data_IF_979127807121
#
_entry.id   IF_979127807121
#
_cell.length_a   1.000
_cell.length_b   1.000
_cell.length_c   1.000
_cell.angle_alpha   90.00
_cell.angle_beta   90.00
_cell.angle_gamma   90.00
#
_symmetry.space_group_name_H-M   'P 1'
#
loop_
_entity.id
_entity.type
_entity.pdbx_description
1 polymer ?
#
# COMPACT_ATOMS: atom_id res chain seq x y z
N UNK A 1 -23.16 31.53 -14.64
CA UNK A 1 -24.25 30.76 -13.88
C UNK A 1 -23.39 29.39 -14.37
N UNK A 2 -22.76 28.51 -14.32
CA UNK A 2 -22.14 27.78 -14.77
C UNK A 2 -22.97 26.57 -14.00
N UNK A 3 -23.55 25.95 -14.71
CA UNK A 3 -24.03 24.36 -14.25
C UNK A 3 -23.38 22.92 -13.47
N UNK A 4 -23.89 22.24 -12.89
CA UNK A 4 -22.99 21.77 -11.66
C UNK A 4 -22.60 20.24 -12.98
N UNK A 5 -21.18 20.40 -13.22
CA UNK A 5 -20.72 18.97 -13.55
C UNK A 5 -21.20 17.76 -13.08
N UNK A 6 -21.94 16.80 -13.02
CA UNK A 6 -21.83 15.52 -12.38
C UNK A 6 -20.35 15.06 -12.04
N UNK A 7 -20.19 15.08 -11.10
CA UNK A 7 -18.44 14.43 -10.54
C UNK A 7 -19.11 12.65 -10.72
N UNK A 8 -18.30 12.50 -11.77
CA UNK A 8 -18.19 11.09 -12.42
C UNK A 8 -16.86 10.67 -11.64
N UNK A 9 -17.42 9.82 -10.04
CA UNK A 9 -16.19 9.08 -10.09
C UNK A 9 -15.84 7.95 -10.52
N UNK A 10 -14.15 7.45 -10.97
CA UNK A 10 -13.78 6.94 -11.65
C UNK A 10 -13.35 5.22 -10.35
N UNK A 11 -14.47 4.63 -10.62
CA UNK A 11 -13.71 3.26 -9.52
C UNK A 11 -13.27 2.29 -10.28
N UNK A 12 -12.22 2.42 -9.23
CA UNK A 12 -10.90 0.27 -9.78
C UNK A 12 -11.10 -0.16 -8.61
N UNK A 13 -11.61 -1.35 -9.09
CA UNK A 13 -11.40 -2.75 -8.46
C UNK A 13 -10.23 -3.00 -8.85
N UNK A 14 -9.26 -3.54 -7.58
CA UNK A 14 -7.70 -4.37 -8.18
C UNK A 14 -8.42 -5.56 -8.09
N UNK A 15 -9.44 -5.94 -8.63
CA UNK A 15 -9.66 -7.84 -9.51
C UNK A 15 -8.76 -7.28 -10.88
N UNK A 16 -7.69 -7.22 -10.65
CA UNK A 16 -7.36 -7.37 -12.46
C UNK A 16 -7.45 -8.33 -12.72
N UNK A 17 -8.60 -8.52 -13.97
CA UNK A 17 -8.52 -9.70 -15.20
C UNK A 17 -7.24 -9.01 -15.75
N UNK A 18 -6.52 -10.13 -16.20
CA UNK A 18 -5.20 -9.65 -16.71
C UNK A 18 -5.16 -8.78 -17.91
N UNK A 19 -5.98 -8.15 -18.19
CA UNK A 19 -6.08 -7.47 -19.67
C UNK A 19 -5.75 -6.31 -20.14
N UNK A 20 -5.27 -5.26 -19.04
CA UNK A 20 -5.35 -3.87 -18.95
C UNK A 20 -4.54 -3.01 -18.07
N UNK A 21 -3.05 -3.93 -18.09
CA UNK A 21 -2.15 -2.84 -17.16
C UNK A 21 -1.31 -2.22 -18.37
N UNK A 22 -1.40 -1.06 -18.43
CA UNK A 22 -1.20 0.16 -19.01
C UNK A 22 0.98 -0.49 -19.36
N UNK A 23 1.27 0.27 -20.31
CA UNK A 23 2.50 0.27 -20.56
C UNK A 23 3.87 0.77 -19.55
N UNK A 24 4.10 0.85 -18.21
CA UNK A 24 4.68 0.89 -17.52
C UNK A 24 5.55 -0.69 -17.35
N UNK A 25 6.83 -0.66 -18.25
CA UNK A 25 7.23 -2.30 -18.06
C UNK A 25 8.08 -2.08 -16.95
N UNK A 26 8.41 -1.49 -15.97
CA UNK A 26 9.20 -0.66 -14.82
C UNK A 26 8.04 -1.42 -13.40
N UNK A 27 6.82 -1.08 -13.19
CA UNK A 27 6.06 -1.57 -12.45
C UNK A 27 5.25 -2.93 -12.73
N UNK A 28 5.35 -3.26 -13.77
CA UNK A 28 4.99 -4.49 -14.26
C UNK A 28 5.96 -5.62 -13.80
N UNK A 29 7.28 -5.21 -13.84
CA UNK A 29 8.14 -5.86 -13.47
C UNK A 29 7.89 -6.17 -12.02
N UNK A 30 7.87 -4.92 -11.42
CA UNK A 30 7.92 -5.29 -10.05
C UNK A 30 6.51 -5.84 -9.34
N UNK A 31 5.57 -5.72 -9.96
CA UNK A 31 4.31 -6.25 -9.91
C UNK A 31 4.53 -7.53 -9.75
N UNK A 32 5.33 -8.85 -10.61
CA UNK A 32 5.63 -9.91 -10.99
C UNK A 32 6.46 -10.48 -9.73
N UNK A 33 7.62 -9.42 -9.83
CA UNK A 33 8.48 -9.72 -8.47
C UNK A 33 7.73 -9.86 -7.31
N UNK A 34 7.47 -9.17 -6.94
CA UNK A 34 6.27 -8.80 -5.34
C UNK A 34 5.44 -10.44 -5.40
N UNK A 35 4.71 -10.60 -6.62
CA UNK A 35 4.14 -11.55 -6.46
C UNK A 35 4.65 -12.72 -6.12
N UNK A 36 5.91 -13.40 -7.20
CA UNK A 36 6.70 -14.39 -6.74
C UNK A 36 7.61 -14.57 -5.49
N UNK A 37 7.42 -13.27 -4.20
CA UNK A 37 8.39 -13.19 -3.40
C UNK A 37 7.58 -13.26 -1.83
N UNK A 38 6.36 -12.95 -1.96
CA UNK A 38 5.68 -12.85 -0.89
C UNK A 38 4.33 -13.47 -0.38
N UNK A 39 4.04 -14.40 0.43
CA UNK A 39 2.59 -14.97 0.92
C UNK A 39 1.63 -13.69 1.57
N UNK A 40 0.97 -13.30 0.43
CA UNK A 40 0.01 -12.21 0.40
C UNK A 40 -0.04 -11.39 -0.62
N UNK A 41 -0.52 -12.45 -2.05
CA UNK A 41 -0.39 -11.85 -3.56
C UNK A 41 -1.35 -10.59 -3.27
N UNK A 42 -3.06 -11.15 -2.32
CA UNK A 42 -3.97 -9.99 -2.97
C UNK A 42 -3.61 -8.30 -2.25
N UNK A 43 -2.86 -8.48 -0.70
CA UNK A 43 -2.20 -7.42 -0.77
C UNK A 43 -1.10 -6.90 -1.40
N UNK A 44 -0.39 -7.47 -1.85
CA UNK A 44 0.65 -7.05 -2.94
C UNK A 44 0.35 -6.49 -3.96
N UNK A 45 -0.48 -6.74 -4.64
CA UNK A 45 -1.27 -6.64 -5.59
C UNK A 45 -1.95 -4.84 -5.53
N UNK A 46 -2.81 -5.21 -4.63
CA UNK A 46 -3.49 -3.77 -3.97
C UNK A 46 -2.81 -2.92 -3.73
N UNK A 47 -1.26 -2.95 -3.10
CA UNK A 47 -0.43 -1.81 -2.85
C UNK A 47 0.00 -1.82 -4.29
N UNK A 48 0.79 -2.21 -5.39
CA UNK A 48 1.05 -1.90 -6.57
C UNK A 48 0.28 -1.16 -7.19
N UNK A 49 -0.99 -1.24 -7.37
CA UNK A 49 -2.04 -0.17 -8.07
C UNK A 49 -2.08 0.91 -7.03
N UNK A 50 -1.90 0.76 -5.82
CA UNK A 50 -2.35 2.29 -5.06
C UNK A 50 -0.31 2.65 -4.98
N UNK A 51 0.58 2.24 -5.14
CA UNK A 51 1.77 2.94 -5.26
C UNK A 51 1.40 3.59 -7.57
N UNK A 52 0.61 3.24 -8.30
CA UNK A 52 0.56 3.17 -9.72
C UNK A 52 0.11 4.21 -9.66
N UNK A 53 -1.41 4.62 -8.86
CA UNK A 53 -2.00 5.51 -9.23
C UNK A 53 -1.48 6.98 -8.01
N UNK A 54 -0.75 6.82 -7.56
CA UNK A 54 0.36 7.59 -6.44
C UNK A 54 1.27 8.05 -7.27
N UNK A 55 2.01 7.26 -8.47
CA UNK A 55 2.81 7.57 -9.37
C UNK A 55 2.40 8.32 -10.41
N UNK A 56 1.57 8.26 -10.75
CA UNK A 56 0.85 8.75 -12.41
C UNK A 56 0.18 10.04 -11.91
N UNK A 57 -0.45 10.19 -10.58
CA UNK A 57 -1.18 11.50 -10.30
C UNK A 57 -1.69 12.00 -11.15
N UNK A 58 -2.73 11.01 -12.02
CA UNK A 58 -4.24 11.09 -12.44
C UNK A 58 -5.20 11.96 -11.82
N UNK A 59 -5.24 11.83 -10.71
CA UNK A 59 -6.41 12.65 -9.71
C UNK A 59 -5.55 13.56 -8.70
N UNK A 60 -6.31 14.45 -8.45
CA UNK A 60 -6.39 15.33 -7.61
C UNK A 60 -6.60 14.52 -5.80
N UNK A 61 -7.03 14.00 -6.19
CA UNK A 61 -7.78 13.09 -4.67
C UNK A 61 -8.03 11.75 -5.09
N UNK A 62 -7.36 10.54 -3.97
CA UNK A 62 -7.36 9.04 -4.32
C UNK A 62 -8.08 8.64 -2.84
N UNK A 63 -9.30 7.74 -3.05
CA UNK A 63 -10.23 7.42 -1.92
C UNK A 63 -10.13 5.88 -1.99
N UNK A 64 -8.90 5.26 -1.03
CA UNK A 64 -9.40 4.20 -0.76
C UNK A 64 -10.06 3.53 -0.09
N UNK A 65 -10.88 2.81 -0.54
CA UNK A 65 -12.02 1.91 0.11
C UNK A 65 -11.39 0.47 0.89
N UNK A 66 -11.01 0.16 1.91
CA UNK A 66 -10.12 -0.57 1.86
C UNK A 66 -11.22 -1.67 3.15
N UNK A 67 -10.78 -3.07 3.10
CA UNK A 67 -11.43 -3.88 3.40
C UNK A 67 -11.52 -3.99 4.92
N UNK A 68 -12.04 -4.97 6.43
CA UNK A 68 -12.35 -4.87 7.40
C UNK A 68 -10.62 -4.61 7.86
N UNK A 69 -10.67 -4.37 9.38
CA UNK A 69 -9.45 -3.35 9.85
C UNK A 69 -8.12 -4.51 10.16
N UNK A 70 -8.34 -5.38 10.34
CA UNK A 70 -6.93 -6.30 10.04
C UNK A 70 -6.27 -6.62 9.02
N UNK A 71 -6.77 -6.70 7.63
CA UNK A 71 -6.24 -6.60 6.52
C UNK A 71 -5.39 -5.42 5.89
N UNK A 72 -6.36 -4.26 6.19
CA UNK A 72 -6.12 -2.74 5.76
C UNK A 72 -4.76 -2.48 6.50
N UNK A 73 -4.34 -3.19 8.04
CA UNK A 73 -3.10 -2.70 8.63
C UNK A 73 -2.29 -3.51 7.84
N UNK A 74 -2.24 -4.60 7.28
CA UNK A 74 -1.36 -5.56 6.47
C UNK A 74 -0.83 -4.56 5.23
N UNK A 75 -1.70 -4.10 4.70
CA UNK A 75 -1.75 -3.46 3.37
C UNK A 75 -0.67 -1.88 4.12
N UNK A 76 -0.74 -1.05 5.43
CA UNK A 76 -0.32 -0.24 5.36
C UNK A 76 0.99 -0.33 5.96
N UNK A 77 1.75 -1.74 6.67
CA UNK A 77 2.74 -2.18 7.26
C UNK A 77 3.55 -2.88 5.74
N UNK A 78 2.85 -2.82 4.73
CA UNK A 78 4.32 -3.25 3.91
C UNK A 78 4.94 -2.18 3.63
N UNK A 79 4.94 -1.50 3.40
CA UNK A 79 6.09 -0.38 2.45
C UNK A 79 7.39 -0.48 3.68
N UNK A 80 6.56 -0.67 4.84
CA UNK A 80 7.79 -0.55 6.13
C UNK A 80 8.74 -2.27 6.18
N UNK A 81 7.79 -3.33 6.18
CA UNK A 81 8.62 -4.78 5.67
C UNK A 81 9.30 -4.32 4.44
N UNK A 82 8.23 -4.20 2.97
CA UNK A 82 9.72 -4.17 2.13
C UNK A 82 10.87 -3.73 2.17
N UNK A 83 10.76 -2.64 2.91
CA UNK A 83 11.99 -1.59 3.00
C UNK A 83 13.32 -2.27 3.77
N UNK A 84 12.85 -3.03 4.72
CA UNK A 84 13.05 -3.95 5.40
C UNK A 84 13.98 -5.08 4.99
N UNK A 85 13.30 -5.52 3.71
CA UNK A 85 13.41 -6.49 3.06
C UNK A 85 14.67 -6.59 1.92
N UNK A 86 14.12 -4.92 1.65
CA UNK A 86 15.10 -4.85 0.53
C UNK A 86 16.58 -4.50 1.00
N UNK A 87 16.47 -3.93 2.68
CA UNK A 87 17.73 -3.64 3.14
C UNK A 87 18.65 -4.38 3.65
N UNK A 88 17.59 -6.04 4.27
CA UNK A 88 18.86 -6.84 4.45
C UNK A 88 19.36 -7.84 3.37
N UNK A 89 18.41 -8.26 1.83
CA UNK A 89 18.81 -8.23 0.82
C UNK A 89 20.38 -7.40 0.41
N UNK A 90 20.07 -6.39 0.37
CA UNK A 90 21.41 -5.52 -0.23
C UNK A 90 22.30 -5.80 1.05
N UNK A 91 22.23 -5.74 1.99
CA UNK A 91 23.28 -6.07 3.24
C UNK A 91 23.77 -7.75 3.18
N UNK A 92 22.90 -8.60 2.43
CA UNK A 92 23.62 -10.12 2.61
C UNK A 92 24.30 -10.04 0.98
N UNK A 93 23.78 -9.58 -0.35
CA UNK A 93 24.83 -9.46 -1.16
C UNK A 93 25.88 -8.57 -0.91
N UNK A 94 26.43 -7.32 -0.40
CA UNK A 94 27.71 -6.75 -0.12
C UNK A 94 28.31 -7.83 0.75
N UNK A 95 27.83 -8.59 1.69
CA UNK A 95 28.70 -9.49 2.23
C UNK A 95 28.93 -10.73 1.05
N UNK A 96 28.45 -11.37 0.28
CA UNK A 96 28.56 -12.60 -0.44
C UNK A 96 28.86 -11.97 -2.05
N UNK A 97 28.69 -11.09 -2.55
CA UNK A 97 28.87 -10.37 -4.44
C UNK A 97 30.43 -10.64 -4.07
N UNK A 98 31.40 -10.53 -3.64
CA UNK A 98 32.53 -11.07 -3.83
C UNK A 98 32.80 -12.52 -4.36
N UNK A 99 32.20 -13.25 -3.52
CA UNK A 99 31.86 -15.06 -4.11
C UNK A 99 31.04 -14.92 -4.78
N UNK A 100 30.09 -14.67 -5.18
CA UNK A 100 28.90 -14.68 -6.26
C UNK A 100 29.33 -14.27 -7.69
N UNK A 101 30.00 -13.26 -7.36
CA UNK A 101 30.70 -13.04 -9.06
C UNK A 101 32.22 -13.90 -9.29
N UNK A 102 32.64 -14.47 -8.05
CA UNK A 102 33.31 -15.42 -8.36
C UNK A 102 32.82 -16.56 -9.14
N UNK A 103 32.24 -17.22 -8.42
CA UNK A 103 31.29 -18.58 -8.93
C UNK A 103 30.43 -18.21 -10.50
N UNK A 104 29.79 -17.03 -10.39
CA UNK A 104 29.34 -16.42 -12.55
C UNK A 104 30.59 -16.87 -12.95
N UNK A 105 31.09 -15.93 -12.62
CA UNK A 105 32.36 -16.03 -13.39
C UNK A 105 33.03 -17.54 -13.71
N UNK A 106 33.19 -18.43 -13.05
CA UNK A 106 33.86 -19.98 -13.47
C UNK A 106 32.41 -20.90 -14.08
N UNK A 107 31.48 -20.71 -13.58
CA UNK A 107 30.34 -21.46 -14.07
C UNK A 107 29.96 -21.09 -15.56
N UNK A 108 30.89 -19.80 -15.83
CA UNK A 108 30.46 -19.08 -17.31
C UNK A 108 29.34 -19.06 -17.71
N UNK A 109 28.33 -18.36 -16.31
CA UNK A 109 27.11 -17.20 -16.16
C UNK A 109 27.20 -15.89 -16.28
N UNK A 110 28.45 -15.77 -17.30
CA UNK A 110 28.86 -14.29 -17.03
C UNK A 110 28.04 -13.45 -17.71
N UNK A 111 27.07 -13.48 -18.19
CA UNK A 111 26.33 -12.48 -19.18
C UNK A 111 24.25 -12.52 -18.78
N UNK A 112 24.21 -13.29 -18.57
CA UNK A 112 22.81 -13.76 -17.82
C UNK A 112 22.54 -13.20 -16.96
N UNK A 113 23.30 -13.19 -15.92
CA UNK A 113 22.93 -12.12 -14.38
C UNK A 113 24.21 -11.05 -14.53
N UNK A 114 23.06 -10.27 -14.80
CA UNK A 114 24.22 -8.54 -15.25
C UNK A 114 23.97 -8.13 -13.62
N UNK A 115 24.64 -8.49 -12.82
CA UNK A 115 25.06 -8.06 -11.47
C UNK A 115 24.62 -6.21 -11.13
N UNK A 116 24.91 -5.73 -12.03
CA UNK A 116 24.64 -4.51 -12.38
C UNK A 116 23.09 -3.82 -12.55
N UNK A 117 22.53 -4.31 -13.26
CA UNK A 117 20.96 -4.23 -13.55
C UNK A 117 20.42 -4.75 -12.79
N UNK A 118 20.94 -5.77 -11.92
CA UNK A 118 20.22 -6.33 -10.59
C UNK A 118 19.53 -5.45 -9.44
N UNK A 119 21.37 -4.70 -9.79
CA UNK A 119 21.44 -3.30 -8.47
C UNK A 119 20.79 -2.52 -8.91
N UNK A 120 20.51 -1.58 -10.07
CA UNK A 120 20.09 -0.62 -10.54
C UNK A 120 18.20 -0.73 -10.49
N UNK A 121 17.54 -2.16 -10.50
CA UNK A 121 16.47 -2.32 -10.24
C UNK A 121 16.50 -2.26 -8.79
N UNK A 122 17.06 -2.94 -7.91
CA UNK A 122 16.90 -3.06 -6.43
C UNK A 122 17.17 -1.81 -6.15
N UNK A 123 17.55 -0.71 -6.29
CA UNK A 123 17.93 0.51 -5.62
C UNK A 123 16.66 1.41 -6.15
N UNK A 124 16.07 1.48 -7.77
CA UNK A 124 14.86 2.12 -7.93
C UNK A 124 13.65 1.80 -7.28
N UNK A 125 13.71 0.05 -6.39
CA UNK A 125 12.51 -0.03 -6.04
C UNK A 125 12.64 0.50 -5.05
N UNK A 126 13.46 0.15 -4.15
CA UNK A 126 13.95 0.83 -2.72
C UNK A 126 13.83 2.98 -2.50
N UNK A 127 13.71 3.72 -3.80
CA UNK A 127 13.21 5.18 -4.26
C UNK A 127 11.81 4.95 -4.33
N UNK A 128 11.57 4.11 -4.94
CA UNK A 128 9.47 3.72 -4.96
C UNK A 128 8.89 3.72 -3.82
N UNK A 129 9.58 2.81 -2.87
CA UNK A 129 9.20 2.37 -1.37
C UNK A 129 9.14 3.56 -0.21
N UNK A 130 10.42 4.14 -0.66
CA UNK A 130 10.74 5.09 0.44
C UNK A 130 9.86 6.14 0.27
N UNK A 131 9.49 6.78 -1.45
CA UNK A 131 8.82 7.58 -1.64
C UNK A 131 7.50 7.86 -1.31
N UNK A 132 6.66 6.43 -1.29
CA UNK A 132 5.66 6.10 -0.71
C UNK A 132 5.50 5.80 0.52
N UNK A 133 6.43 5.41 1.50
CA UNK A 133 6.16 5.12 3.06
C UNK A 133 6.60 6.56 3.27
N UNK A 134 6.81 7.64 2.74
CA UNK A 134 6.88 9.29 3.12
C UNK A 134 5.39 9.85 2.59
N UNK A 135 4.96 9.69 1.85
CA UNK A 135 3.84 10.25 1.79
C UNK A 135 2.34 9.49 2.53
N UNK A 136 2.30 9.00 2.81
CA UNK A 136 1.78 7.96 3.92
C UNK A 136 1.64 8.75 5.14
N UNK A 137 2.70 8.96 5.29
CA UNK A 137 3.11 9.34 6.41
C UNK A 137 3.38 11.41 6.51
N UNK A 138 2.71 11.69 5.67
CA UNK A 138 2.45 13.02 5.19
C UNK A 138 1.44 13.26 5.87
N UNK A 139 0.50 14.04 6.79
CA UNK A 139 -0.71 14.51 7.01
C UNK A 139 -1.13 15.51 6.01
N UNK A 140 -0.39 16.27 5.21
CA UNK A 140 -0.95 16.83 4.31
C UNK A 140 -0.97 16.72 2.85
N UNK A 141 -0.59 15.69 3.00
CA UNK A 141 -1.11 14.29 1.77
C UNK A 141 -1.71 13.23 2.07
N UNK A 142 -1.47 12.52 3.17
CA UNK A 142 -2.55 11.04 3.47
C UNK A 142 -3.36 11.37 4.81
N UNK A 143 -4.09 10.96 4.73
CA UNK A 143 -4.97 10.72 5.87
C UNK A 143 -5.99 9.97 6.13
N UNK A 144 -6.19 8.96 7.47
CA UNK A 144 -6.77 7.58 7.22
C UNK A 144 -8.01 8.48 8.04
N UNK A 145 -9.43 7.95 7.39
CA UNK A 145 -10.79 8.20 8.05
C UNK A 145 -11.31 7.17 8.65
N UNK A 146 -11.44 6.71 10.01
CA UNK A 146 -11.56 5.63 10.91
C UNK A 146 -13.17 5.91 10.91
N UNK A 147 -14.45 4.60 10.03
CA UNK A 147 -15.73 4.01 10.36
C UNK A 147 -15.86 2.93 11.24
N UNK A 148 -17.04 3.49 12.29
CA UNK A 148 -17.36 2.87 13.17
C UNK A 148 -19.34 3.00 13.28
N UNK A 149 -19.88 1.96 14.27
CA UNK A 149 -21.14 2.39 14.17
C UNK A 149 -21.06 2.64 15.60
N UNK A 150 -22.01 3.13 16.38
CA UNK A 150 -22.63 3.03 17.77
C UNK A 150 -22.27 1.40 18.91
N UNK A 151 -21.74 0.78 18.32
CA UNK A 151 -21.40 -0.70 19.57
C UNK A 151 -20.50 -0.67 20.06
N UNK A 152 -20.10 -1.49 21.00
CA UNK A 152 -19.21 -1.77 22.06
C UNK A 152 -17.79 -2.48 21.17
N UNK A 153 -18.26 -3.54 20.62
CA UNK A 153 -17.23 -4.26 19.61
C UNK A 153 -16.52 -3.20 18.41
N UNK A 154 -17.45 -2.13 18.12
CA UNK A 154 -16.83 -2.01 16.88
C UNK A 154 -16.20 -0.08 17.25
N UNK A 155 -16.60 -0.14 18.65
CA UNK A 155 -15.52 0.98 18.76
C UNK A 155 -14.45 0.65 19.43
N UNK A 156 -14.48 -0.55 20.09
CA UNK A 156 -12.85 -1.30 20.64
C UNK A 156 -12.16 -1.51 19.37
N UNK A 157 -12.26 -2.21 18.53
CA UNK A 157 -11.86 -2.38 17.24
C UNK A 157 -11.39 -1.03 16.71
N UNK A 158 -11.96 -0.30 16.79
CA UNK A 158 -11.65 0.94 16.27
C UNK A 158 -10.49 1.95 16.68
N UNK A 159 -10.67 2.03 18.22
CA UNK A 159 -9.44 1.98 18.96
C UNK A 159 -8.02 1.31 18.70
N UNK A 160 -8.20 -0.07 18.73
CA UNK A 160 -7.53 -0.38 17.63
C UNK A 160 -6.65 -0.14 16.86
N UNK A 161 -7.41 0.15 16.26
CA UNK A 161 -6.94 0.61 14.55
C UNK A 161 -6.23 2.22 14.77
N UNK A 162 -6.79 2.96 15.49
CA UNK A 162 -5.79 4.23 15.41
C UNK A 162 -5.00 3.98 16.38
N UNK A 163 -4.40 3.12 17.35
CA UNK A 163 -3.46 2.54 18.26
C UNK A 163 -2.26 2.36 17.37
N UNK A 164 -2.71 1.42 16.52
CA UNK A 164 -1.98 0.76 15.47
C UNK A 164 -1.18 2.04 13.92
N UNK A 165 -2.40 2.63 13.49
CA UNK A 165 -1.70 3.54 12.98
C UNK A 165 -0.98 4.88 13.33
N UNK A 166 -1.19 5.00 14.64
CA UNK A 166 -0.47 5.93 15.27
C UNK A 166 1.01 5.38 15.38
N UNK A 167 1.06 4.11 15.38
CA UNK A 167 2.36 3.25 15.63
C UNK A 167 3.28 3.32 13.99
N UNK A 168 2.41 3.34 13.17
CA UNK A 168 3.08 3.26 11.57
C UNK A 168 2.93 4.77 11.54
N UNK A 169 2.88 6.21 12.42
CA UNK A 169 3.03 7.60 12.23
C UNK A 169 2.12 7.72 10.77
N UNK A 170 1.03 7.28 10.78
CA UNK A 170 -0.49 7.69 9.91
C UNK A 170 -1.25 8.27 10.58
N UNK A 171 -1.69 9.79 10.16
CA UNK A 171 -2.51 10.67 10.50
C UNK A 171 -3.81 9.72 10.06
N UNK A 172 -4.44 9.73 11.78
CA UNK A 172 -5.88 9.54 11.78
C UNK A 172 -6.62 10.20 12.65
N UNK A 173 -6.79 11.76 12.30
CA UNK A 173 -7.80 12.65 13.35
C UNK A 173 -9.26 12.53 12.66
N UNK A 174 -9.82 12.16 12.10
CA UNK A 174 -11.19 12.40 11.19
C UNK A 174 -11.72 10.27 11.88
N UNK A 175 -13.01 10.76 12.59
CA UNK A 175 -13.79 9.71 12.98
C UNK A 175 -15.12 9.84 12.47
N UNK A 176 -15.83 8.84 11.84
CA UNK A 176 -17.01 8.69 11.58
C UNK A 176 -17.93 7.82 12.01
N UNK A 177 -19.01 8.11 12.95
CA UNK A 177 -19.75 7.33 13.78
C UNK A 177 -21.24 7.05 12.68
N UNK A 178 -21.27 6.21 12.06
CA UNK A 178 -22.37 5.77 10.96
C UNK A 178 -23.36 5.24 11.63
N UNK A 179 -24.80 5.34 11.36
CA UNK A 179 -25.76 4.33 11.78
C UNK A 179 -26.45 5.00 13.16
N UNK A 180 -26.38 6.17 13.22
CA UNK A 180 -26.28 7.04 14.79
C UNK A 180 -28.26 7.43 14.49
N UNK A 181 -28.90 6.57 15.18
CA UNK A 181 -30.37 6.38 15.24
C UNK A 181 -30.77 8.25 16.17
N UNK A 182 -30.96 9.14 15.69
CA UNK A 182 -31.75 10.21 16.51
C UNK A 182 -32.86 10.30 16.46
N UNK A 183 -33.41 10.34 18.16
CA UNK A 183 -34.59 10.65 18.33
C UNK A 183 -35.12 11.97 18.81
N UNK A 184 -35.97 12.30 18.26
CA UNK A 184 -36.68 13.48 18.50
C UNK A 184 -37.88 13.65 19.28
N UNK A 185 -37.96 12.34 19.55
CA UNK A 185 -39.48 11.78 20.83
C UNK A 185 -38.46 11.10 21.77
N UNK A 186 -38.93 11.34 22.77
CA UNK A 186 -38.72 10.45 24.14
C UNK A 186 -38.58 9.17 23.93
N UNK A 187 -37.84 8.12 24.29
CA UNK A 187 -37.38 7.08 23.90
C UNK A 187 -38.52 6.10 23.99
N UNK A 188 -39.26 4.81 23.73
CA UNK A 188 -40.09 4.21 24.04
C UNK A 188 -39.09 3.04 24.55
N UNK A 189 -39.27 2.52 26.35
CA UNK A 189 -38.43 1.83 27.07
C UNK A 189 -38.20 0.36 25.85
N UNK A 190 -38.90 0.35 25.12
CA UNK A 190 -38.28 -0.75 24.48
C UNK A 190 -36.85 -1.17 23.25
N UNK A 191 -36.50 0.33 22.89
CA UNK A 191 -35.58 0.61 21.83
C UNK A 191 -34.22 0.72 22.65
#
# INVERSE_FOLDING_TARGET
>A
MASPTSSQWHEVDPKVENDDLTDDEGLDGFISELTNAIPGVDEAMSFAEMLKLVQTMDYSVIVFDTAPTGHTLRLLQFPATLEKGLAQVMSLRNRFGGVISQATRLFGLGDEFSEAAMLGKLEGMKDIIEQVNRQFKDPDMTTFVCVCIPEFLSLYETERLVQELAKFEIDAHNIIINQVLFTTKPLNPSC
#
